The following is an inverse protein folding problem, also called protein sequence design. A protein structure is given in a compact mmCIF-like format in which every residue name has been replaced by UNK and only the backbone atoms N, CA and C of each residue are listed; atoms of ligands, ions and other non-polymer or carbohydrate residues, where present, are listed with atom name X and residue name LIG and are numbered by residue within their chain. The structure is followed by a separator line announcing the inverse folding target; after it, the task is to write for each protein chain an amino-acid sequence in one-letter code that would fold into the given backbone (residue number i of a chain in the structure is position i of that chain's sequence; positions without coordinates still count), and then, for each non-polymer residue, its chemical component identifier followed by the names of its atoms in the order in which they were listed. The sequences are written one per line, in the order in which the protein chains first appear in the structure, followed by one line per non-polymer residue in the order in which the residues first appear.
data_IF_374063097522
#
_entry.id   IF_374063097522
#
_cell.length_a   1.000
_cell.length_b   1.000
_cell.length_c   1.000
_cell.angle_alpha   90.00
_cell.angle_beta   90.00
_cell.angle_gamma   90.00
#
_symmetry.space_group_name_H-M   'P 1'
#
loop_
_entity.id
_entity.type
_entity.pdbx_description
1 polymer ?
#
# COMPACT_ATOMS: atom_id res chain seq x y z
N UNK A 1 64.81 -9.57 9.19
CA UNK A 1 63.60 -9.80 9.68
C UNK A 1 62.43 -9.25 9.49
N UNK A 2 61.77 -8.03 8.61
CA UNK A 2 60.74 -7.47 7.98
C UNK A 2 59.76 -7.70 7.29
N UNK A 3 60.07 -8.74 5.86
CA UNK A 3 59.59 -9.23 5.31
C UNK A 3 58.22 -10.77 5.39
N UNK A 4 58.67 -11.13 6.61
CA UNK A 4 57.35 -12.21 7.07
C UNK A 4 56.39 -11.64 7.56
N UNK A 5 56.26 -10.38 8.06
CA UNK A 5 55.21 -9.59 8.50
C UNK A 5 53.84 -9.08 7.98
N UNK A 6 54.28 -9.09 6.64
CA UNK A 6 53.31 -9.02 5.80
C UNK A 6 52.23 -9.54 5.12
N UNK A 7 53.01 -10.69 4.36
CA UNK A 7 52.41 -11.91 4.22
C UNK A 7 51.58 -12.48 4.74
N UNK A 8 52.10 -12.56 6.64
CA UNK A 8 50.92 -12.93 7.68
C UNK A 8 49.61 -11.93 7.53
N UNK A 9 50.36 -10.75 7.93
CA UNK A 9 49.14 -9.61 7.40
C UNK A 9 47.82 -9.60 6.37
N UNK A 10 48.40 -9.86 5.48
CA UNK A 10 47.48 -9.69 4.47
C UNK A 10 47.13 -11.04 4.46
N UNK A 11 47.64 -12.21 4.35
CA UNK A 11 46.72 -13.72 4.77
C UNK A 11 45.71 -13.22 5.92
N UNK A 12 46.04 -12.85 6.84
CA UNK A 12 45.06 -12.93 8.23
C UNK A 12 43.88 -11.50 7.64
N UNK A 13 43.95 -11.09 7.15
CA UNK A 13 42.72 -9.70 6.56
C UNK A 13 42.25 -10.34 5.31
N UNK A 14 42.70 -11.42 4.37
CA UNK A 14 41.91 -12.15 3.24
C UNK A 14 40.93 -13.29 4.24
N UNK A 15 41.33 -13.78 5.13
CA UNK A 15 40.59 -14.70 5.88
C UNK A 15 39.70 -14.21 7.00
N UNK A 16 39.43 -12.61 7.30
CA UNK A 16 38.63 -12.18 8.16
C UNK A 16 37.89 -11.60 6.94
N UNK A 17 37.95 -10.83 5.76
CA UNK A 17 37.33 -10.78 5.02
C UNK A 17 36.18 -11.60 3.86
N UNK A 18 36.52 -12.89 4.24
CA UNK A 18 36.67 -13.76 3.67
C UNK A 18 35.18 -14.42 5.30
N UNK A 19 35.40 -14.32 6.09
CA UNK A 19 34.83 -14.97 7.26
C UNK A 19 33.43 -14.27 7.52
N UNK A 20 33.38 -12.55 6.85
CA UNK A 20 32.35 -11.70 7.09
C UNK A 20 31.86 -11.54 6.06
N UNK A 21 31.87 -12.65 4.83
CA UNK A 21 31.29 -12.65 3.61
C UNK A 21 29.79 -13.74 4.04
N UNK A 22 28.94 -13.16 5.71
CA UNK A 22 28.26 -14.17 5.36
C UNK A 22 26.90 -13.64 4.25
N UNK A 23 26.76 -14.74 3.41
CA UNK A 23 25.86 -14.61 2.14
C UNK A 23 24.07 -13.94 3.01
N UNK A 24 24.19 -13.38 2.45
CA UNK A 24 23.17 -12.21 2.83
C UNK A 24 21.80 -13.59 2.50
N UNK A 25 20.80 -13.68 3.08
CA UNK A 25 19.39 -14.79 2.68
C UNK A 25 18.20 -14.21 3.72
N UNK A 26 17.42 -14.61 3.22
CA UNK A 26 15.95 -14.19 3.58
C UNK A 26 15.60 -15.34 5.10
N UNK A 27 14.41 -14.79 5.84
CA UNK A 27 14.32 -15.90 6.94
C UNK A 27 12.81 -16.18 6.45
N UNK A 28 12.51 -17.01 7.15
CA UNK A 28 11.15 -17.59 6.74
C UNK A 28 9.78 -16.88 6.46
N UNK A 29 9.74 -16.87 5.14
CA UNK A 29 8.80 -16.08 4.19
C UNK A 29 7.33 -16.05 5.01
N UNK A 30 6.44 -14.87 4.75
CA UNK A 30 5.09 -15.18 5.78
C UNK A 30 4.13 -14.88 4.70
N UNK A 31 3.21 -15.99 4.43
CA UNK A 31 2.10 -15.70 3.66
C UNK A 31 1.04 -14.63 3.87
N UNK A 32 0.74 -13.41 2.69
CA UNK A 32 0.15 -12.74 2.38
C UNK A 32 -0.94 -13.16 2.04
N UNK A 33 -1.92 -11.76 1.64
CA UNK A 33 -3.11 -12.26 0.54
C UNK A 33 -2.98 -12.36 -0.60
N UNK A 34 -4.22 -12.41 -1.51
CA UNK A 34 -3.58 -12.50 -3.33
C UNK A 34 -4.08 -10.87 -3.56
N UNK A 35 -3.65 -11.00 -4.55
CA UNK A 35 -3.91 -9.35 -5.19
C UNK A 35 -4.69 -9.56 -6.43
N UNK A 36 -5.91 -8.51 -6.23
CA UNK A 36 -6.94 -8.65 -6.50
C UNK A 36 -7.33 -7.73 -7.70
N UNK A 37 -6.04 -7.09 -8.54
CA UNK A 37 -5.86 -5.97 -9.30
C UNK A 37 -4.89 -6.03 -10.21
N UNK A 38 -4.70 -5.33 -11.31
CA UNK A 38 -3.70 -5.30 -12.33
C UNK A 38 -3.04 -6.24 -12.77
N UNK A 39 -2.09 -6.25 -13.42
CA UNK A 39 -1.36 -7.57 -13.78
C UNK A 39 -0.54 -8.82 -13.21
N UNK A 40 -0.70 -8.59 -12.09
CA UNK A 40 -0.42 -9.79 -11.09
C UNK A 40 -2.02 -10.51 -10.41
N UNK A 41 -2.90 -11.00 -11.45
CA UNK A 41 -4.25 -11.48 -11.36
C UNK A 41 -3.56 -12.94 -11.00
N UNK A 42 -3.99 -13.83 -10.09
CA UNK A 42 -3.89 -15.03 -9.82
C UNK A 42 -2.39 -15.38 -9.03
N UNK A 43 -1.99 -14.15 -8.21
CA UNK A 43 -0.86 -14.50 -7.52
C UNK A 43 -1.13 -13.95 -6.12
N UNK A 44 -0.44 -14.51 -5.04
CA UNK A 44 -0.44 -13.98 -3.56
C UNK A 44 1.01 -13.72 -3.04
N UNK A 45 0.85 -12.57 -2.33
CA UNK A 45 1.85 -11.66 -1.90
C UNK A 45 2.26 -12.62 -1.15
N UNK A 46 3.60 -12.23 -0.67
CA UNK A 46 4.52 -13.19 -0.01
C UNK A 46 5.44 -11.77 0.64
N UNK A 47 6.06 -12.23 2.12
CA UNK A 47 6.93 -11.08 2.76
C UNK A 47 8.26 -11.50 3.08
N UNK A 48 9.37 -11.30 3.28
CA UNK A 48 10.11 -12.13 3.98
C UNK A 48 11.22 -11.13 4.41
N UNK A 49 11.71 -10.96 5.93
CA UNK A 49 13.11 -10.02 6.11
C UNK A 49 14.26 -10.23 5.43
N UNK A 50 15.49 -9.78 4.83
CA UNK A 50 16.79 -10.17 4.71
C UNK A 50 17.51 -10.16 5.97
N UNK A 51 17.94 -10.76 5.94
CA UNK A 51 18.89 -10.97 7.39
C UNK A 51 20.27 -11.95 7.30
N UNK A 52 21.05 -11.70 8.40
CA UNK A 52 22.69 -11.75 7.71
C UNK A 52 23.59 -10.99 6.69
N UNK A 53 22.85 -9.68 6.39
CA UNK A 53 24.01 -8.83 5.79
C UNK A 53 24.24 -7.99 6.61
N UNK A 54 25.89 -7.70 5.85
CA UNK A 54 26.10 -6.33 7.06
C UNK A 54 25.70 -5.01 6.82
N UNK A 55 25.65 -3.84 7.82
CA UNK A 55 24.92 -3.03 8.35
C UNK A 55 25.06 -1.83 7.45
N UNK A 56 25.89 -1.87 6.23
CA UNK A 56 26.26 -0.77 4.87
C UNK A 56 25.05 -0.39 4.22
N UNK A 57 25.91 1.10 3.43
CA UNK A 57 24.27 1.71 2.94
C UNK A 57 23.70 0.72 1.38
N UNK A 58 23.86 -0.54 1.41
CA UNK A 58 23.70 -1.83 -0.15
C UNK A 58 22.93 -2.41 0.36
N UNK A 59 21.69 -2.68 1.98
CA UNK A 59 21.15 -3.68 2.08
C UNK A 59 19.87 -3.69 1.11
N UNK A 60 19.67 -2.36 0.18
CA UNK A 60 18.43 -2.79 -0.86
C UNK A 60 19.02 -3.26 -2.50
N UNK A 61 20.50 -2.70 -2.45
CA UNK A 61 20.78 -3.63 -3.60
C UNK A 61 20.58 -5.04 -2.92
N UNK A 62 21.34 -5.74 -2.19
CA UNK A 62 21.08 -7.08 -1.93
C UNK A 62 19.72 -7.94 -1.67
N UNK A 63 18.80 -6.87 -1.54
CA UNK A 63 17.48 -7.26 -1.59
C UNK A 63 16.97 -7.43 -3.19
N UNK A 64 17.28 -6.84 -3.83
CA UNK A 64 17.11 -7.44 -5.11
C UNK A 64 17.93 -8.39 -5.88
N UNK A 65 19.29 -8.70 -5.61
CA UNK A 65 20.09 -9.99 -5.86
C UNK A 65 19.90 -10.99 -5.41
N UNK A 66 19.36 -10.87 -3.92
CA UNK A 66 19.28 -12.25 -2.73
C UNK A 66 18.57 -13.39 -2.91
N UNK A 67 19.16 -14.65 -3.68
CA UNK A 67 17.72 -15.82 -4.83
C UNK A 67 16.84 -16.14 -2.79
N UNK A 68 15.46 -16.55 -3.61
CA UNK A 68 14.73 -16.84 -2.78
C UNK A 68 13.91 -18.45 -3.27
N UNK A 69 13.68 -18.92 -2.42
CA UNK A 69 12.69 -20.31 -2.66
C UNK A 69 11.34 -20.31 -1.72
N UNK A 70 10.20 -20.06 -2.79
CA UNK A 70 9.07 -19.63 -1.79
C UNK A 70 7.89 -20.13 -2.72
N UNK A 71 7.19 -21.00 -2.11
CA UNK A 71 6.00 -21.80 -2.31
C UNK A 71 6.54 -22.72 -3.71
N UNK A 72 7.76 -23.18 -3.51
CA UNK A 72 8.64 -24.11 -5.02
C UNK A 72 8.61 -23.66 -5.94
N UNK A 73 8.44 -21.82 -5.71
CA UNK A 73 8.98 -21.30 -6.62
C UNK A 73 10.10 -20.33 -6.35
N UNK A 74 11.39 -20.24 -7.56
CA UNK A 74 12.93 -19.35 -7.35
C UNK A 74 12.46 -18.45 -7.78
N UNK A 75 13.07 -17.45 -7.32
CA UNK A 75 13.38 -16.05 -7.37
C UNK A 75 15.05 -15.59 -6.98
N UNK A 76 15.29 -14.76 -8.10
CA UNK A 76 16.30 -14.34 -8.22
C UNK A 76 17.11 -13.45 -7.52
N UNK A 77 15.83 -13.05 -6.86
CA UNK A 77 15.61 -11.21 -5.82
C UNK A 77 14.13 -11.20 -5.47
N UNK A 78 13.99 -10.10 -4.43
CA UNK A 78 12.62 -9.70 -4.10
C UNK A 78 12.10 -8.96 -5.23
N UNK A 79 10.66 -9.35 -5.29
CA UNK A 79 10.03 -8.29 -6.75
C UNK A 79 10.20 -6.33 -6.24
N UNK A 80 9.87 -6.12 -4.80
CA UNK A 80 10.03 -4.96 -4.23
C UNK A 80 10.86 -5.23 -3.25
N UNK A 81 11.69 -4.25 -2.69
CA UNK A 81 12.38 -3.77 -1.72
C UNK A 81 11.58 -3.00 -0.71
N UNK A 82 11.66 -3.16 0.87
CA UNK A 82 11.60 -1.42 1.38
C UNK A 82 11.90 -2.14 2.68
N UNK A 83 12.71 -0.58 2.95
CA UNK A 83 13.19 -0.24 4.34
C UNK A 83 12.18 -0.29 5.42
N UNK A 84 12.22 -0.93 6.57
CA UNK A 84 11.50 -0.67 7.79
C UNK A 84 12.19 -0.42 8.59
N UNK A 85 12.65 0.69 9.17
CA UNK A 85 13.36 0.77 10.31
C UNK A 85 14.53 0.61 9.61
N UNK A 86 15.22 -0.75 10.57
CA UNK A 86 16.93 -1.34 10.10
C UNK A 86 16.76 -2.59 9.38
N UNK A 87 15.46 -2.86 9.25
CA UNK A 87 15.15 -4.08 8.30
C UNK A 87 15.33 -3.53 7.02
N UNK A 88 15.24 -4.71 6.22
CA UNK A 88 14.97 -4.73 4.53
C UNK A 88 14.23 -6.31 4.59
N UNK A 89 12.97 -5.80 3.98
CA UNK A 89 11.76 -6.42 3.55
C UNK A 89 11.81 -6.78 2.38
N UNK A 90 11.38 -8.00 1.86
CA UNK A 90 11.34 -8.14 0.05
C UNK A 90 9.78 -8.35 0.20
N UNK A 91 9.19 -7.92 -1.17
CA UNK A 91 8.07 -9.02 -1.20
C UNK A 91 8.25 -9.61 -1.88
N UNK A 92 7.50 -10.64 -2.04
CA UNK A 92 7.27 -11.50 -3.24
C UNK A 92 5.65 -12.10 -4.05
N UNK A 93 5.54 -11.86 -5.33
CA UNK A 93 4.61 -12.05 -5.87
C UNK A 93 4.52 -14.25 -6.98
N UNK A 94 4.13 -14.72 -5.85
CA UNK A 94 3.70 -16.34 -6.21
C UNK A 94 2.66 -16.68 -6.91
N UNK A 95 2.86 -17.11 -8.24
CA UNK A 95 1.32 -17.50 -8.40
C UNK A 95 1.05 -18.70 -7.43
N UNK A 96 -0.36 -18.71 -7.28
CA UNK A 96 -1.18 -19.29 -6.07
C UNK A 96 -2.98 -19.47 -7.23
N UNK A 97 -3.27 -20.62 -7.07
CA UNK A 97 -3.74 -21.05 -8.12
C UNK A 97 -5.21 -21.31 -7.11
N UNK A 98 -4.84 -20.55 -5.97
CA UNK A 98 -6.25 -20.80 -4.43
C UNK A 98 -6.55 -19.16 -5.02
N UNK A 99 -5.96 -18.31 -5.62
CA UNK A 99 -6.04 -17.18 -5.88
C UNK A 99 -7.26 -16.40 -7.21
N UNK A 100 -7.57 -17.79 -7.91
CA UNK A 100 -8.19 -17.73 -9.33
C UNK A 100 -9.66 -17.18 -8.54
N UNK A 101 -10.45 -18.17 -7.55
CA UNK A 101 -11.73 -17.82 -7.09
C UNK A 101 -12.47 -16.75 -6.51
N UNK A 102 -12.16 -15.87 -6.36
CA UNK A 102 -12.88 -14.71 -6.42
C UNK A 102 -13.53 -13.65 -7.94
N UNK A 103 -14.40 -14.84 -8.24
CA UNK A 103 -15.13 -14.42 -9.67
C UNK A 103 -16.20 -13.64 -8.41
N UNK A 104 -16.90 -12.74 -9.18
CA UNK A 104 -17.57 -11.19 -7.99
C UNK A 104 -19.30 -12.34 -7.47
N UNK A 105 -19.42 -13.77 -7.77
CA UNK A 105 -20.40 -14.00 -7.72
C UNK A 105 -20.27 -14.26 -5.49
N UNK A 106 -19.31 -13.90 -5.24
CA UNK A 106 -19.42 -13.97 -3.97
C UNK A 106 -20.22 -13.28 -3.06
N UNK A 107 -20.49 -11.85 -3.71
CA UNK A 107 -20.79 -10.54 -2.89
C UNK A 107 -22.70 -10.89 -3.07
N UNK A 108 -23.39 -11.86 -3.39
CA UNK A 108 -25.09 -12.24 -3.55
C UNK A 108 -24.44 -13.55 -2.94
N UNK A 109 -26.09 -13.71 -1.32
CA UNK A 109 -26.59 -14.35 -0.83
C UNK A 109 -25.42 -15.07 0.57
N UNK A 110 -25.56 -14.62 1.43
CA UNK A 110 -25.74 -15.39 2.81
C UNK A 110 -26.24 -14.27 3.70
N UNK A 111 -27.65 -13.77 3.31
CA UNK A 111 -28.22 -13.77 4.66
C UNK A 111 -29.14 -14.85 5.13
N UNK A 112 -28.36 -15.52 5.58
CA UNK A 112 -28.93 -16.95 6.51
C UNK A 112 -29.42 -16.28 7.84
N UNK A 113 -30.26 -15.76 7.84
CA UNK A 113 -31.55 -15.50 9.40
C UNK A 113 -31.68 -17.42 9.62
N UNK A 114 -30.64 -18.10 10.71
CA UNK A 114 -31.37 -18.79 11.18
C UNK A 114 -31.69 -18.88 12.69
N UNK A 115 -32.73 -18.85 12.59
CA UNK A 115 -33.53 -18.67 14.00
C UNK A 115 -33.03 -20.33 14.62
N UNK A 116 -31.79 -20.03 15.33
CA UNK A 116 -31.41 -20.80 16.84
C UNK A 116 -32.68 -20.52 17.69
N UNK A 117 -33.67 -21.42 17.65
CA UNK A 117 -34.38 -22.38 19.07
C UNK A 117 -33.30 -22.26 20.34
N UNK A 118 -33.73 -21.78 21.49
CA UNK A 118 -32.38 -22.62 22.89
C UNK A 118 -33.47 -24.25 23.33
N UNK A 119 -32.40 -24.97 22.77
CA UNK A 119 -33.09 -26.11 23.60
C UNK A 119 -31.96 -26.12 24.89
N UNK A 120 -32.92 -25.98 26.01
CA UNK A 120 -32.13 -26.10 27.26
C UNK A 120 -32.41 -27.91 27.95
N UNK A 121 -30.89 -28.53 28.22
CA UNK A 121 -31.08 -29.53 28.88
C UNK A 121 -29.52 -29.58 29.88
N UNK A 122 -30.45 -29.97 31.27
CA UNK A 122 -29.00 -30.07 32.70
C UNK A 122 -27.71 -30.05 32.46
N UNK A 123 -27.25 -28.77 33.97
CA UNK A 123 -26.29 -28.50 34.16
C UNK A 123 -26.02 -29.68 35.47
N UNK A 124 -25.21 -30.84 35.44
CA UNK A 124 -24.48 -31.36 36.62
C UNK A 124 -23.77 -30.10 37.61
N UNK A 125 -24.14 -29.99 38.47
CA UNK A 125 -23.51 -29.03 39.40
C UNK A 125 -22.33 -29.49 39.86
N UNK A 126 -21.17 -29.20 40.06
CA UNK A 126 -20.20 -28.81 40.22
C UNK A 126 -19.60 -27.65 40.85
N UNK A 127 -19.88 -27.46 42.06
CA UNK A 127 -19.72 -25.37 42.49
C UNK A 127 -18.32 -25.34 42.16
N UNK A 128 -18.03 -24.86 41.10
CA UNK A 128 -16.32 -23.80 41.19
C UNK A 128 -16.23 -22.62 41.72
N UNK A 129 -14.99 -22.36 43.28
CA UNK A 129 -15.14 -21.51 43.62
C UNK A 129 -15.23 -20.27 42.61
N UNK A 130 -16.20 -19.29 42.77
CA UNK A 130 -16.56 -18.60 41.90
C UNK A 130 -15.85 -17.21 41.83
N UNK A 131 -14.58 -17.58 40.79
CA UNK A 131 -13.53 -16.56 40.86
C UNK A 131 -14.75 -15.68 39.91
N UNK A 132 -14.46 -14.02 40.30
CA UNK A 132 -15.81 -13.17 39.74
C UNK A 132 -15.01 -13.38 38.31
N UNK A 133 -16.03 -12.77 37.39
CA UNK A 133 -16.38 -12.80 36.24
C UNK A 133 -15.16 -12.04 35.60
N UNK A 134 -14.42 -11.99 34.84
CA UNK A 134 -12.92 -11.56 34.50
C UNK A 134 -14.08 -10.64 33.15
N UNK A 135 -14.22 -8.92 33.21
CA UNK A 135 -14.69 -8.00 32.47
C UNK A 135 -14.05 -8.25 30.91
N UNK A 136 -15.10 -8.30 30.31
CA UNK A 136 -14.28 -8.56 28.75
C UNK A 136 -13.13 -7.08 28.25
N UNK A 137 -12.42 -7.74 27.70
CA UNK A 137 -11.71 -6.39 27.42
C UNK A 137 -11.96 -5.11 26.58
N UNK A 138 -11.65 -4.18 27.01
CA UNK A 138 -12.89 -2.93 26.25
C UNK A 138 -11.29 -1.72 26.39
N UNK A 139 -11.65 -0.84 25.48
CA UNK A 139 -10.53 0.07 25.56
C UNK A 139 -11.67 1.38 26.72
N UNK A 140 -10.42 1.78 27.41
CA UNK A 140 -10.75 2.91 28.31
C UNK A 140 -10.72 4.09 27.30
N UNK A 141 -10.37 5.49 27.76
CA UNK A 141 -10.50 6.60 27.21
C UNK A 141 -9.66 6.48 26.19
N UNK A 142 -10.27 7.30 25.18
CA UNK A 142 -9.09 7.64 23.63
C UNK A 142 -8.05 9.20 23.68
N UNK A 143 -7.09 8.67 24.29
CA UNK A 143 -6.31 10.24 23.95
C UNK A 143 -5.36 10.58 22.80
N UNK A 144 -6.25 11.92 22.53
CA UNK A 144 -5.66 11.70 20.91
C UNK A 144 -4.04 12.94 20.87
N UNK A 145 -3.16 12.34 20.66
CA UNK A 145 -1.55 12.10 20.24
C UNK A 145 -1.64 13.62 19.36
N UNK A 146 -0.28 14.25 18.77
CA UNK A 146 0.22 14.69 17.21
C UNK A 146 -0.06 13.59 16.47
N UNK A 147 0.70 14.53 15.24
CA UNK A 147 0.04 13.78 14.19
C UNK A 147 0.93 13.13 13.98
N UNK A 148 1.57 12.17 12.91
CA UNK A 148 2.24 11.26 12.76
C UNK A 148 3.09 11.61 11.58
N UNK A 149 4.77 12.10 11.57
CA UNK A 149 5.47 12.62 11.20
C UNK A 149 6.05 11.59 9.98
N UNK A 150 6.19 10.60 9.70
CA UNK A 150 5.87 9.45 8.84
C UNK A 150 4.97 9.29 7.96
N UNK A 151 3.27 9.27 8.29
CA UNK A 151 2.28 9.61 7.74
C UNK A 151 1.37 10.64 7.36
N UNK A 152 1.67 11.05 6.46
CA UNK A 152 0.77 12.30 6.32
C UNK A 152 -0.85 12.06 6.27
N UNK A 153 -1.10 13.20 6.93
CA UNK A 153 -2.88 13.20 7.19
C UNK A 153 -3.33 12.03 8.15
N UNK A 154 -2.52 11.75 8.63
CA UNK A 154 -2.84 10.88 10.08
C UNK A 154 -2.71 11.06 11.43
N UNK A 155 -3.11 11.38 12.16
CA UNK A 155 -2.70 11.69 13.69
C UNK A 155 -2.86 10.27 14.80
N UNK A 156 -2.06 10.41 15.86
CA UNK A 156 -1.58 9.17 16.40
C UNK A 156 -2.66 9.27 17.65
N UNK A 157 -3.69 8.29 17.49
CA UNK A 157 -4.54 8.00 19.33
C UNK A 157 -3.65 6.72 20.05
N UNK A 158 -3.96 6.97 21.19
CA UNK A 158 -3.84 5.87 22.02
C UNK A 158 -4.57 5.90 22.98
N UNK A 159 -5.25 4.80 23.42
CA UNK A 159 -6.25 3.78 24.58
C UNK A 159 -5.45 2.81 25.50
N UNK A 160 -6.08 3.21 26.73
CA UNK A 160 -5.44 2.06 27.41
C UNK A 160 -7.08 0.74 27.50
N UNK A 161 -5.99 -0.50 27.53
CA UNK A 161 -7.14 -1.76 27.22
C UNK A 161 -7.49 -2.27 28.48
N UNK A 162 -8.48 -1.87 29.50
CA UNK A 162 -9.27 -2.39 30.62
C UNK A 162 -9.41 -3.83 30.54
N UNK A 163 -10.12 -4.54 31.15
CA UNK A 163 -10.67 -5.78 31.50
C UNK A 163 -9.31 -6.95 30.64
N UNK A 164 -8.25 -6.92 30.62
CA UNK A 164 -6.93 -7.95 30.38
C UNK A 164 -6.85 -8.79 31.76
N UNK A 165 -7.33 -10.00 31.34
CA UNK A 165 -6.85 -10.86 32.61
C UNK A 165 -5.54 -11.73 32.35
N UNK A 166 -4.79 -12.25 33.14
CA UNK A 166 -3.46 -12.54 33.28
C UNK A 166 -3.04 -13.56 32.34
N UNK A 167 -3.68 -13.76 30.82
CA UNK A 167 -3.54 -14.64 29.68
C UNK A 167 -2.62 -13.75 28.48
N UNK A 168 -2.32 -13.41 27.48
CA UNK A 168 -1.79 -13.37 26.61
C UNK A 168 -2.25 -11.77 26.18
N UNK A 169 -1.95 -11.09 26.65
CA UNK A 169 -2.64 -9.54 26.38
C UNK A 169 -2.24 -9.12 25.09
N UNK A 170 -1.03 -9.23 24.67
CA UNK A 170 -1.16 -9.13 23.29
C UNK A 170 -2.25 -9.53 22.20
N UNK A 171 -2.54 -10.79 22.37
CA UNK A 171 -3.24 -11.29 21.44
C UNK A 171 -5.00 -10.75 21.92
N UNK A 172 -4.73 -10.25 23.11
CA UNK A 172 -6.35 -9.51 23.37
C UNK A 172 -6.35 -8.47 22.87
N UNK A 173 -5.18 -7.44 22.92
CA UNK A 173 -4.79 -6.18 22.36
C UNK A 173 -5.11 -6.05 20.87
N UNK A 174 -4.39 -7.54 20.14
CA UNK A 174 -4.76 -7.48 19.15
C UNK A 174 -5.74 -7.48 18.29
N UNK A 175 -6.97 -8.12 18.62
CA UNK A 175 -7.78 -8.65 18.78
C UNK A 175 -9.29 -7.89 19.15
N UNK A 176 -9.37 -6.73 19.96
CA UNK A 176 -9.88 -6.21 20.29
C UNK A 176 -10.85 -4.61 19.45
N UNK A 177 -11.51 -4.71 19.08
CA UNK A 177 -11.67 -3.65 17.89
C UNK A 177 -12.33 -2.15 18.18
N UNK A 178 -12.00 -1.33 17.54
CA UNK A 178 -12.24 0.14 18.07
C UNK A 178 -12.79 1.14 17.09
N UNK A 179 -13.77 1.78 17.65
CA UNK A 179 -14.17 3.10 16.83
C UNK A 179 -13.89 4.26 17.37
N UNK A 180 -13.12 5.42 16.74
CA UNK A 180 -12.58 6.32 16.89
C UNK A 180 -12.99 7.42 15.90
N UNK A 181 -13.63 8.56 16.20
CA UNK A 181 -14.10 9.30 15.30
C UNK A 181 -14.64 9.23 14.26
N UNK A 182 -16.07 7.80 14.43
CA UNK A 182 -16.85 7.22 13.68
C UNK A 182 -15.87 6.52 12.58
N UNK A 183 -14.18 6.34 12.65
CA UNK A 183 -13.57 5.80 11.89
C UNK A 183 -13.74 4.12 12.82
N UNK A 184 -13.86 2.78 12.28
CA UNK A 184 -13.98 1.36 12.63
C UNK A 184 -12.65 1.21 12.66
N UNK A 185 -11.85 0.40 13.44
CA UNK A 185 -10.49 -0.36 13.28
C UNK A 185 -10.94 -1.89 14.20
N UNK A 186 -10.57 -2.86 12.83
CA UNK A 186 -10.66 -4.61 13.70
C UNK A 186 -9.65 -4.59 14.76
N UNK A 187 -8.90 -4.00 14.56
CA UNK A 187 -7.45 -4.16 15.32
C UNK A 187 -6.52 -2.30 15.87
N UNK A 188 -5.65 -2.48 16.92
CA UNK A 188 -5.01 -1.31 16.44
C UNK A 188 -3.98 -1.68 16.26
N UNK A 189 -3.13 -0.33 15.55
CA UNK A 189 -2.05 -0.52 14.84
C UNK A 189 -0.68 -1.21 15.14
N UNK A 190 -0.51 -0.86 16.82
CA UNK A 190 0.11 -1.68 17.31
C UNK A 190 -0.05 -1.79 18.56
N UNK A 191 0.03 -2.26 19.70
CA UNK A 191 -0.03 -3.23 20.95
C UNK A 191 1.94 -2.88 21.77
N UNK A 192 1.40 -1.87 23.28
CA UNK A 192 2.80 -1.97 23.94
C UNK A 192 2.29 -2.26 25.25
N UNK A 193 3.22 -2.55 26.32
CA UNK A 193 3.11 -1.85 28.04
C UNK A 193 3.60 -0.79 27.97
N UNK A 194 2.92 -0.06 29.02
CA UNK A 194 3.70 1.02 29.68
C UNK A 194 4.43 0.99 31.00
N UNK A 195 5.48 1.86 31.22
CA UNK A 195 6.54 1.71 32.62
C UNK A 195 5.45 0.96 33.76
N UNK A 196 3.80 1.03 34.02
CA UNK A 196 3.55 0.76 34.74
C UNK A 196 2.17 -1.33 34.49
N UNK A 197 2.87 -1.62 33.27
CA UNK A 197 2.40 -2.30 32.68
C UNK A 197 1.23 -2.64 32.24
N UNK A 198 0.72 -1.32 32.04
CA UNK A 198 -0.84 -1.16 31.40
C UNK A 198 -0.30 -1.25 30.26
N UNK A 199 -1.68 -2.11 29.00
CA UNK A 199 -1.47 -2.19 28.26
C UNK A 199 -2.37 -0.80 27.40
N UNK A 200 -1.97 -0.75 26.41
CA UNK A 200 -1.81 0.55 25.25
C UNK A 200 -1.65 -0.34 24.33
N UNK A 201 -3.00 0.61 23.59
CA UNK A 201 -3.80 0.32 22.03
C UNK A 201 -3.05 1.53 21.62
N UNK A 202 -2.43 1.67 20.12
CA UNK A 202 -1.96 2.62 19.39
C UNK A 202 -2.64 2.40 18.28
N UNK A 203 -3.69 3.37 17.41
CA UNK A 203 -4.32 4.10 16.65
C UNK A 203 -4.08 5.14 15.53
N UNK A 204 -4.16 5.17 14.23
CA UNK A 204 -3.56 5.69 13.33
C UNK A 204 -5.15 6.45 12.48
N UNK A 205 -5.43 7.17 13.51
CA UNK A 205 -6.68 7.88 12.76
C UNK A 205 -6.67 8.75 11.64
N UNK A 206 -7.43 8.73 10.20
CA UNK A 206 -7.18 10.19 9.09
C UNK A 206 -7.41 11.26 9.95
N UNK A 207 -7.10 12.58 9.76
CA UNK A 207 -7.04 13.32 10.68
C UNK A 207 -6.54 14.44 9.32
N UNK A 208 -7.52 15.90 8.89
CA UNK A 208 -7.17 16.61 7.46
C UNK A 208 -5.88 17.30 8.40
N UNK A 209 -6.17 17.97 9.74
CA UNK A 209 -5.31 18.63 10.44
C UNK A 209 -4.02 18.36 10.35
N UNK A 210 -3.45 17.06 9.69
CA UNK A 210 -2.04 16.83 10.21
C UNK A 210 -1.73 16.73 8.47
N UNK A 211 -1.96 16.84 7.66
CA UNK A 211 -1.38 17.92 6.40
C UNK A 211 -0.75 18.93 6.37
N UNK A 212 0.84 18.49 5.95
CA UNK A 212 1.64 19.97 5.95
C UNK A 212 1.39 21.23 5.20
N UNK A 213 1.62 22.31 5.84
CA UNK A 213 0.91 23.15 4.71
C UNK A 213 1.63 23.15 3.29
N UNK A 214 2.73 22.50 3.15
CA UNK A 214 3.38 22.26 1.89
C UNK A 214 2.93 21.23 1.24
N UNK A 215 1.85 20.22 1.87
CA UNK A 215 0.49 19.62 1.14
C UNK A 215 -0.37 20.14 0.34
N UNK A 216 -0.51 20.85 1.17
CA UNK A 216 -1.77 22.28 0.93
C UNK A 216 -0.95 22.72 -0.48
N UNK A 217 0.27 23.24 -0.05
CA UNK A 217 0.94 24.08 -1.43
C UNK A 217 0.95 23.71 -2.63
N UNK A 218 1.46 22.08 -2.72
CA UNK A 218 1.32 20.84 -3.86
C UNK A 218 -0.11 20.87 -4.49
N UNK A 219 -0.88 20.26 -3.39
CA UNK A 219 -2.59 20.37 -4.11
C UNK A 219 -2.99 21.84 -4.33
N UNK A 220 -2.61 22.82 -3.75
CA UNK A 220 -3.42 24.19 -4.73
C UNK A 220 -2.15 24.46 -6.09
N UNK A 221 -1.04 24.17 -6.20
CA UNK A 221 -0.57 24.25 -7.07
C UNK A 221 -0.84 22.94 -8.50
N UNK A 222 -1.67 21.99 -7.91
CA UNK A 222 -2.01 20.71 -8.86
C UNK A 222 -3.82 21.25 -8.87
N UNK A 223 -4.16 22.45 -8.61
CA UNK A 223 -5.51 22.96 -8.86
C UNK A 223 -4.96 24.25 -9.63
N UNK A 224 -4.24 25.14 -9.71
CA UNK A 224 -3.76 26.11 -10.38
C UNK A 224 -2.90 25.48 -11.85
N UNK A 225 -2.00 24.38 -12.13
CA UNK A 225 -1.64 24.15 -13.32
C UNK A 225 -3.52 23.65 -14.39
N UNK A 226 -4.67 23.11 -13.44
CA UNK A 226 -6.08 23.17 -14.28
C UNK A 226 -6.57 24.12 -14.72
N UNK A 227 -6.04 25.24 -13.83
CA UNK A 227 -6.91 26.51 -14.29
C UNK A 227 -6.36 27.47 -15.55
N UNK A 228 -4.74 27.30 -15.78
CA UNK A 228 -4.09 27.33 -16.79
C UNK A 228 -4.43 26.88 -18.32
N UNK A 229 -4.78 25.26 -17.69
CA UNK A 229 -5.58 24.56 -19.04
C UNK A 229 -6.66 24.78 -19.52
N UNK A 230 -7.83 24.85 -18.46
CA UNK A 230 -9.06 25.57 -19.36
C UNK A 230 -9.14 26.98 -20.09
N UNK A 231 -8.00 28.19 -19.78
CA UNK A 231 -7.87 29.20 -19.88
C UNK A 231 -6.83 28.95 -21.52
N UNK A 232 -6.20 28.00 -21.53
CA UNK A 232 -5.39 27.42 -22.71
C UNK A 232 -6.75 26.94 -24.25
N UNK A 233 -7.01 25.70 -23.38
CA UNK A 233 -8.47 25.24 -24.06
C UNK A 233 -9.35 26.69 -24.91
N UNK A 234 -9.54 27.48 -23.68
CA UNK A 234 -10.43 28.29 -24.33
C UNK A 234 -10.05 29.70 -25.72
N UNK A 235 -8.38 29.49 -25.56
CA UNK A 235 -8.25 30.66 -26.45
C UNK A 235 -7.68 29.79 -28.05
N UNK A 236 -7.55 28.56 -27.71
CA UNK A 236 -7.49 27.47 -28.73
C UNK A 236 -9.13 27.65 -29.36
N UNK A 237 -9.93 27.68 -28.72
CA UNK A 237 -11.31 27.68 -29.04
C UNK A 237 -11.66 28.64 -30.31
N UNK A 238 -11.33 30.13 -29.71
CA UNK A 238 -11.76 31.32 -30.03
C UNK A 238 -10.36 31.01 -31.20
N UNK A 239 -9.31 30.47 -31.44
CA UNK A 239 -8.40 31.01 -32.69
C UNK A 239 -9.46 29.49 -33.21
N UNK A 240 -9.28 28.66 -33.43
CA UNK A 240 -10.28 27.99 -34.37
C UNK A 240 -11.76 28.19 -35.31
N UNK A 241 -12.13 29.01 -34.24
CA UNK A 241 -13.90 29.63 -34.52
C UNK A 241 -13.16 31.17 -35.54
N UNK A 242 -12.28 31.61 -35.39
CA UNK A 242 -11.68 32.75 -36.31
C UNK A 242 -11.23 32.16 -37.71
N UNK A 243 -10.43 31.04 -37.33
CA UNK A 243 -10.10 30.17 -38.82
C UNK A 243 -10.84 30.01 -39.69
N UNK A 244 -12.52 29.15 -39.39
CA UNK A 244 -13.92 28.51 -39.68
C UNK A 244 -14.12 29.65 -40.52
N UNK A 245 -14.30 30.50 -39.75
CA UNK A 245 -14.92 32.20 -40.32
C UNK A 245 -14.09 32.66 -41.72
N UNK A 246 -13.18 32.67 -41.65
CA UNK A 246 -11.97 33.22 -42.95
C UNK A 246 -12.02 32.09 -43.81
N UNK A 247 -12.28 30.85 -43.57
CA UNK A 247 -12.65 30.05 -44.46
C UNK A 247 -14.23 30.17 -45.26
N UNK A 248 -14.95 30.14 -44.37
CA UNK A 248 -16.62 30.49 -44.70
C UNK A 248 -16.43 31.36 -46.06
N UNK A 249 -16.01 32.82 -45.82
CA UNK A 249 -15.47 33.80 -46.55
C UNK A 249 -14.79 33.41 -47.73
N UNK A 250 -14.14 32.52 -48.21
CA UNK A 250 -13.56 32.39 -49.00
C UNK A 250 -14.38 31.63 -50.39
N UNK A 251 -15.69 30.75 -49.76
CA UNK A 251 -16.51 29.86 -50.71
C UNK A 251 -17.36 31.05 -51.32
N UNK A 252 -17.80 32.08 -50.70
CA UNK A 252 -18.39 33.01 -51.31
C UNK A 252 -18.10 33.82 -52.69
N UNK A 253 -16.64 33.81 -52.79
CA UNK A 253 -15.84 34.46 -53.78
C UNK A 253 -15.98 33.46 -55.36
N UNK A 254 -16.36 32.46 -55.11
CA UNK A 254 -16.04 31.21 -56.11
C UNK A 254 -17.35 31.00 -56.89
N UNK A 255 -18.24 31.73 -56.88
CA UNK A 255 -19.61 32.11 -57.57
C UNK A 255 -19.39 33.04 -58.61
N UNK A 256 -18.58 33.17 -59.76
CA UNK A 256 -18.55 34.10 -60.66
C UNK A 256 -18.53 33.11 -61.89
N UNK A 257 -19.58 33.18 -62.41
CA UNK A 257 -20.31 32.74 -64.13
C UNK A 257 -19.65 32.04 -64.73
N UNK A 258 -19.99 30.84 -64.25
CA UNK A 258 -20.03 29.82 -65.69
C UNK A 258 -21.24 28.42 -65.77
N UNK A 259 -21.91 28.97 -66.90
CA UNK A 259 -22.90 27.80 -67.48
C UNK A 259 -22.15 27.16 -68.28
N UNK A 260 -21.40 26.29 -67.90
CA UNK A 260 -20.87 25.43 -68.43
C UNK A 260 -20.42 24.10 -67.83
N UNK A 261 -21.42 22.99 -68.37
CA UNK A 261 -20.97 21.57 -68.07
C UNK A 261 -19.56 21.13 -67.66
N UNK A 262 -19.02 21.17 -66.35
CA UNK A 262 -17.55 20.66 -65.87
C UNK A 262 -18.31 19.55 -64.31
N UNK A 263 -17.71 18.54 -64.88
CA UNK A 263 -17.92 17.41 -64.25
C UNK A 263 -17.01 17.57 -62.95
N UNK A 264 -17.40 17.85 -61.74
CA UNK A 264 -16.40 18.28 -60.70
C UNK A 264 -16.15 16.65 -59.87
N UNK A 265 -15.01 16.03 -60.45
CA UNK A 265 -14.32 14.95 -59.48
C UNK A 265 -14.29 15.46 -58.00
N UNK A 266 -14.78 14.92 -57.30
CA UNK A 266 -13.91 15.37 -56.18
C UNK A 266 -13.21 14.49 -55.40
N UNK A 267 -12.06 14.87 -55.71
CA UNK A 267 -10.50 13.88 -54.89
C UNK A 267 -10.86 13.97 -53.16
N UNK A 268 -11.00 13.47 -52.76
CA UNK A 268 -11.30 13.33 -51.13
C UNK A 268 -9.38 13.54 -50.91
N UNK A 269 -9.45 15.19 -50.00
CA UNK A 269 -8.49 15.40 -49.24
C UNK A 269 -8.24 14.01 -47.98
N UNK A 270 -7.78 13.34 -47.64
CA UNK A 270 -7.39 13.22 -46.75
C UNK A 270 -6.27 14.03 -45.67
N UNK A 271 -7.04 14.34 -44.96
CA UNK A 271 -6.66 15.14 -43.61
C UNK A 271 -5.83 13.94 -43.05
N UNK A 272 -4.52 13.55 -43.13
CA UNK A 272 -3.88 13.38 -42.18
C UNK A 272 -3.72 14.06 -40.57
N UNK A 273 -4.77 13.86 -39.64
CA UNK A 273 -4.68 14.36 -38.12
C UNK A 273 -3.14 14.01 -38.03
N UNK A 274 -2.37 14.59 -37.88
CA UNK A 274 -0.84 14.67 -37.61
C UNK A 274 -0.63 15.25 -36.29
N UNK A 275 -0.96 15.11 -34.52
CA UNK A 275 -0.39 15.38 -33.80
C UNK A 275 -0.92 14.92 -32.56
N UNK A 276 -0.55 14.85 -31.31
CA UNK A 276 -0.79 14.62 -30.25
C UNK A 276 -0.04 13.48 -29.37
N UNK A 277 1.49 13.86 -29.20
CA UNK A 277 2.57 13.15 -28.39
C UNK A 277 2.86 14.11 -27.46
#
# INVERSE_FOLDING_TARGET
MAKLSSVILGALLLLLVAQYATAARWNSPVRGGCIRRGQWRNTRRWTATLVDFAPFPEGLSLCGRTPANIGGQRFNGANECRRIGNRIMGVFYVRDRTCTRFTEEAEAVVLVTEEVEPAIEEMVSVTPEVEAPVAAPHWGRFHRDGCVRKKRGYRRWTARLLGVGSGNWNATCLRTPATIRRQKFAHPAHCRKDRQGHVIGVFYVRDRTCRRVSDLQEALELEMETVHFEEAALNLQEALAFEVESALEVEEAVNVENEGDVNVEFEAINVEAAALG
#
